data_IF_838503181550
#
_entry.id   IF_838503181550
#
_cell.length_a   1.000
_cell.length_b   1.000
_cell.length_c   1.000
_cell.angle_alpha   90.00
_cell.angle_beta   90.00
_cell.angle_gamma   90.00
#
_symmetry.space_group_name_H-M   'P 1'
#
loop_
_entity.id
_entity.type
_entity.pdbx_description
1 polymer ?
#
# COMPACT_ATOMS: atom_id res chain seq x y z
N UNK A 1 15.95 -10.18 14.57
CA UNK A 1 14.74 -10.55 14.03
C UNK A 1 14.68 -11.73 13.35
N UNK A 2 13.86 -12.49 13.01
CA UNK A 2 13.90 -13.78 12.13
C UNK A 2 14.18 -13.66 10.63
N UNK A 3 14.01 -12.35 10.53
CA UNK A 3 14.87 -12.22 8.65
C UNK A 3 16.44 -12.41 8.88
N UNK A 4 16.67 -11.84 10.01
CA UNK A 4 18.10 -11.51 10.00
C UNK A 4 18.75 -12.66 10.22
N UNK A 5 17.94 -13.68 10.88
CA UNK A 5 18.40 -15.28 10.98
C UNK A 5 18.14 -16.29 9.91
N UNK A 6 17.77 -15.70 8.40
CA UNK A 6 18.00 -16.44 7.66
C UNK A 6 16.49 -17.28 7.99
N UNK A 7 15.79 -16.89 8.49
CA UNK A 7 14.00 -17.91 8.81
C UNK A 7 13.34 -17.13 8.17
N UNK A 8 13.16 -17.11 6.29
CA UNK A 8 12.33 -16.20 5.76
C UNK A 8 10.98 -16.70 6.00
N UNK A 9 10.80 -17.91 6.17
CA UNK A 9 9.44 -18.42 5.74
C UNK A 9 8.57 -18.08 7.11
N UNK A 10 9.23 -18.57 8.25
CA UNK A 10 9.25 -17.77 9.51
C UNK A 10 8.52 -16.08 9.52
N UNK A 11 9.80 -15.38 8.89
CA UNK A 11 9.14 -14.23 9.52
C UNK A 11 8.08 -13.91 8.10
N UNK A 12 7.82 -13.99 7.19
CA UNK A 12 6.83 -14.10 6.30
C UNK A 12 5.29 -14.18 7.35
N UNK A 13 5.40 -15.19 7.64
CA UNK A 13 3.88 -15.88 8.38
C UNK A 13 3.89 -15.17 9.61
N UNK A 14 4.92 -14.39 10.11
CA UNK A 14 4.79 -13.52 11.43
C UNK A 14 4.34 -11.72 10.66
N UNK A 15 4.58 -11.74 9.34
CA UNK A 15 4.37 -10.36 8.80
C UNK A 15 3.04 -10.56 8.73
N UNK A 16 2.65 -11.71 8.21
CA UNK A 16 0.94 -11.86 7.51
C UNK A 16 0.44 -11.89 8.68
N UNK A 17 0.41 -12.23 9.80
CA UNK A 17 -0.34 -12.81 10.77
C UNK A 17 -0.19 -10.80 12.13
N UNK A 18 0.52 -10.48 11.55
CA UNK A 18 0.93 -8.99 11.95
C UNK A 18 -0.21 -8.01 11.35
N UNK A 19 -0.62 -7.99 9.97
CA UNK A 19 -1.21 -7.68 9.35
C UNK A 19 -2.65 -8.15 9.50
N UNK A 20 -2.31 -8.97 9.74
CA UNK A 20 -4.09 -9.53 9.46
C UNK A 20 -4.82 -9.45 11.45
N UNK A 21 -3.56 -8.72 12.10
CA UNK A 21 -4.14 -8.31 13.46
C UNK A 21 -4.14 -6.85 13.50
N UNK A 22 -3.87 -6.18 12.79
CA UNK A 22 -3.50 -5.16 12.45
C UNK A 22 -4.80 -4.51 11.71
N UNK A 23 -5.04 -4.81 10.59
CA UNK A 23 -5.95 -4.91 9.77
C UNK A 23 -6.71 -5.54 9.17
N UNK A 24 -6.86 -6.82 9.39
CA UNK A 24 -7.78 -7.68 8.83
C UNK A 24 -9.38 -7.89 9.33
N UNK A 25 -9.94 -8.47 9.35
CA UNK A 25 -11.47 -8.55 9.56
C UNK A 25 -12.22 -8.37 11.00
N UNK A 26 -11.19 -8.49 11.91
CA UNK A 26 -10.96 -8.44 13.05
C UNK A 26 -9.64 -7.82 13.83
N UNK A 27 -9.61 -6.76 13.58
CA UNK A 27 -8.05 -6.14 14.13
C UNK A 27 -7.86 -6.29 15.44
N UNK A 28 -7.07 -5.94 16.34
CA UNK A 28 -6.73 -5.81 17.63
C UNK A 28 -7.35 -4.41 18.62
N UNK A 29 -7.76 -3.58 17.70
CA UNK A 29 -8.03 -2.25 17.90
C UNK A 29 -8.58 -1.35 16.72
N UNK A 30 -9.71 -1.72 16.86
CA UNK A 30 -10.80 -0.94 16.57
C UNK A 30 -10.94 0.45 16.16
N UNK A 31 -10.67 1.15 17.61
CA UNK A 31 -10.54 2.53 17.90
C UNK A 31 -9.32 3.51 17.76
N UNK A 32 -8.02 2.68 17.12
CA UNK A 32 -7.15 3.53 16.33
C UNK A 32 -7.48 4.34 15.69
N UNK A 33 -7.04 5.55 15.68
CA UNK A 33 -7.02 6.63 14.66
C UNK A 33 -7.15 6.43 13.23
N UNK A 34 -6.44 5.23 12.67
CA UNK A 34 -6.47 4.66 11.43
C UNK A 34 -7.77 4.19 11.05
N UNK A 35 -8.32 4.25 11.93
CA UNK A 35 -9.84 3.51 11.56
C UNK A 35 -11.01 4.78 12.08
N UNK A 36 -10.69 5.95 12.57
CA UNK A 36 -11.55 6.89 12.64
C UNK A 36 -11.26 8.10 12.07
N UNK A 37 -10.03 8.24 11.27
CA UNK A 37 -9.55 9.59 11.05
C UNK A 37 -9.59 9.59 9.13
N UNK A 38 -9.74 10.15 8.85
CA UNK A 38 -9.69 10.19 7.06
C UNK A 38 -9.61 11.75 6.32
N UNK A 39 -8.87 11.33 5.31
CA UNK A 39 -8.70 12.50 4.14
C UNK A 39 -9.35 12.34 3.40
N UNK A 40 -9.72 14.06 2.76
CA UNK A 40 -10.26 14.03 0.50
C UNK A 40 -9.20 13.38 0.31
N UNK A 41 -8.04 13.25 0.08
CA UNK A 41 -6.56 12.85 -0.49
C UNK A 41 -7.04 10.85 -0.28
N UNK A 42 -6.88 10.33 0.93
CA UNK A 42 -6.94 9.21 0.85
C UNK A 42 -8.32 8.40 0.24
N UNK A 43 -9.64 9.23 0.20
CA UNK A 43 -10.56 8.64 -0.48
C UNK A 43 -10.79 8.98 -1.68
N UNK A 44 -9.93 9.41 -2.34
CA UNK A 44 -9.17 9.77 -3.82
C UNK A 44 -8.44 8.50 -3.93
N UNK A 45 -7.61 8.28 -3.68
CA UNK A 45 -6.46 7.22 -3.81
C UNK A 45 -7.48 5.85 -3.93
N UNK A 46 -8.10 5.50 -2.43
CA UNK A 46 -8.90 4.46 -2.75
C UNK A 46 -9.78 4.54 -3.53
N UNK A 47 -10.66 5.47 -4.00
CA UNK A 47 -11.37 5.50 -5.22
C UNK A 47 -10.66 4.89 -6.81
N UNK A 48 -9.79 5.98 -6.71
CA UNK A 48 -8.61 6.03 -7.89
C UNK A 48 -8.50 3.87 -8.27
N UNK A 49 -7.86 3.42 -6.81
CA UNK A 49 -7.32 2.09 -6.94
C UNK A 49 -8.40 0.76 -6.92
N UNK A 50 -9.84 1.43 -6.41
CA UNK A 50 -10.75 0.47 -6.79
C UNK A 50 -11.44 0.54 -8.48
N UNK A 51 -11.16 1.43 -9.11
CA UNK A 51 -11.15 1.73 -10.24
C UNK A 51 -10.79 0.90 -10.95
N UNK A 52 -9.14 1.09 -10.76
CA UNK A 52 -7.67 0.29 -11.79
C UNK A 52 -7.86 -1.31 -11.13
N UNK A 53 -8.54 -1.75 -10.38
CA UNK A 53 -7.98 -2.89 -9.51
C UNK A 53 -9.72 -3.47 -10.37
N UNK A 54 -10.86 -2.94 -10.77
CA UNK A 54 -11.84 -3.64 -11.54
C UNK A 54 -11.55 -3.37 -12.84
N UNK A 55 -10.70 -2.16 -13.36
CA UNK A 55 -10.58 -2.27 -14.88
C UNK A 55 -9.56 -3.19 -15.13
N UNK A 56 -8.94 -3.61 -14.24
CA UNK A 56 -8.12 -4.69 -14.46
C UNK A 56 -8.78 -6.34 -14.63
N UNK A 57 -9.93 -6.57 -14.66
CA UNK A 57 -10.92 -7.23 -14.66
C UNK A 57 -11.15 -8.39 -13.29
N UNK A 58 -10.64 -7.95 -12.24
CA UNK A 58 -10.39 -8.14 -10.63
C UNK A 58 -12.07 -7.65 -9.79
N UNK A 59 -12.94 -8.68 -9.46
CA UNK A 59 -13.99 -7.97 -8.68
C UNK A 59 -14.68 -7.09 -8.94
N UNK A 60 -15.05 -7.09 -10.58
CA UNK A 60 -15.33 -6.00 -11.38
C UNK A 60 -16.80 -5.33 -10.42
N UNK A 61 -17.49 -6.07 -10.24
CA UNK A 61 -19.28 -5.60 -9.43
C UNK A 61 -18.24 -5.39 -7.84
N UNK A 62 -17.54 -5.69 -7.23
CA UNK A 62 -17.00 -5.61 -5.78
C UNK A 62 -16.70 -4.47 -6.34
N UNK A 63 -15.86 -4.16 -6.47
CA UNK A 63 -14.40 -2.66 -6.38
C UNK A 63 -15.55 -1.47 -7.22
N UNK A 64 -16.44 -1.90 -8.32
CA UNK A 64 -17.19 -0.51 -8.82
C UNK A 64 -18.11 0.15 -7.33
N UNK A 65 -19.09 -0.77 -6.83
CA UNK A 65 -19.42 -0.71 -5.17
C UNK A 65 -19.16 0.05 -4.51
N UNK A 66 -17.74 -0.41 -4.00
CA UNK A 66 -16.73 0.21 -3.03
C UNK A 66 -16.49 1.63 -3.75
N UNK A 67 -15.64 1.90 -4.67
CA UNK A 67 -15.68 2.55 -5.68
C UNK A 67 -17.20 4.02 -5.40
N UNK A 68 -17.80 3.75 -5.38
CA UNK A 68 -19.27 4.44 -5.68
C UNK A 68 -19.66 4.74 -3.87
N UNK A 69 -19.43 4.10 -3.00
CA UNK A 69 -19.60 4.08 -2.06
C UNK A 69 -18.77 5.47 -1.16
N UNK A 70 -17.19 5.05 -1.07
CA UNK A 70 -16.49 5.98 -1.12
C UNK A 70 -16.82 7.27 -1.66
N UNK A 71 -16.96 7.45 -2.85
CA UNK A 71 -17.92 8.30 -3.74
C UNK A 71 -18.56 9.35 -3.01
N UNK A 72 -19.37 8.06 -2.49
CA UNK A 72 -20.55 9.12 -1.95
C UNK A 72 -20.20 9.40 -0.53
N UNK A 73 -19.26 9.26 0.60
CA UNK A 73 -18.86 9.19 1.50
C UNK A 73 -18.05 10.70 1.32
N UNK A 74 -17.32 11.22 0.02
CA UNK A 74 -16.57 11.99 -0.10
C UNK A 74 -17.44 13.06 -0.14
N UNK A 75 -18.54 13.09 -1.25
CA UNK A 75 -19.18 13.93 -1.27
C UNK A 75 -20.11 14.55 -0.36
N UNK A 76 -19.84 13.74 0.85
CA UNK A 76 -20.96 14.20 2.52
C UNK A 76 -19.79 14.89 3.00
N UNK A 77 -18.51 14.55 3.05
CA UNK A 77 -17.23 15.26 4.32
C UNK A 77 -17.27 15.95 3.45
N UNK A 78 -16.49 16.46 2.15
CA UNK A 78 -16.30 17.53 1.52
C UNK A 78 -16.68 19.33 1.78
N UNK A 79 -17.62 19.41 2.46
CA UNK A 79 -17.74 20.30 2.79
C UNK A 79 -17.39 21.17 4.21
N UNK A 80 -16.36 20.27 4.62
CA UNK A 80 -15.90 21.06 6.04
C UNK A 80 -14.29 21.16 5.51
N UNK A 81 -14.56 21.75 5.25
CA UNK A 81 -12.85 22.43 4.16
C UNK A 81 -11.64 22.93 5.34
N UNK A 82 -11.91 22.68 6.28
CA UNK A 82 -10.70 23.71 7.35
C UNK A 82 -9.93 22.82 7.88
N UNK A 83 -9.80 21.72 7.70
CA UNK A 83 -8.49 20.26 8.30
C UNK A 83 -8.41 19.02 7.02
N UNK A 84 -7.24 19.20 6.83
CA UNK A 84 -6.43 18.14 6.47
C UNK A 84 -7.26 16.47 6.14
N UNK A 85 -7.18 16.57 8.17
CA UNK A 85 -7.97 15.13 8.46
C UNK A 85 -8.76 15.11 8.91
N UNK A 86 -9.95 14.79 8.84
CA UNK A 86 -11.46 14.48 9.45
C UNK A 86 -11.57 13.40 10.19
N UNK A 87 -12.35 13.57 11.04
CA UNK A 87 -12.88 12.56 11.91
C UNK A 87 -14.45 11.53 11.55
N UNK A 88 -14.30 10.53 11.12
CA UNK A 88 -15.48 9.48 10.36
C UNK A 88 -16.62 9.84 11.39
N UNK A 89 -17.69 10.00 10.92
CA UNK A 89 -19.08 10.14 11.52
C UNK A 89 -19.30 8.83 12.20
N UNK A 90 -19.84 8.45 13.09
CA UNK A 90 -20.43 7.15 12.88
C UNK A 90 -21.34 6.08 12.13
N UNK A 91 -22.19 7.32 11.12
CA UNK A 91 -22.36 6.83 9.87
C UNK A 91 -21.75 6.41 8.99
N UNK A 92 -20.15 7.00 8.81
CA UNK A 92 -19.41 6.85 8.25
C UNK A 92 -18.71 5.69 8.34
N UNK A 93 -18.29 5.70 9.32
CA UNK A 93 -17.82 4.15 10.04
C UNK A 93 -18.67 3.08 9.83
N UNK A 94 -20.00 3.07 9.58
CA UNK A 94 -20.69 2.06 9.86
C UNK A 94 -20.38 1.69 8.22
N UNK A 95 -20.73 2.45 7.17
CA UNK A 95 -20.42 2.63 6.04
C UNK A 95 -19.67 2.04 5.36
N UNK A 96 -18.15 2.26 6.09
CA UNK A 96 -16.73 2.09 5.55
C UNK A 96 -16.29 0.78 6.30
N UNK A 97 -16.96 0.40 7.60
CA UNK A 97 -16.21 -0.07 8.68
C UNK A 97 -15.02 -1.83 7.87
N UNK A 98 -16.12 -2.61 7.09
CA UNK A 98 -15.41 -3.70 6.64
C UNK A 98 -14.51 -2.97 5.55
N UNK A 99 -14.20 -2.50 5.19
CA UNK A 99 -13.17 -2.11 4.37
C UNK A 99 -12.38 -1.05 4.00
N UNK A 100 -12.49 0.21 5.03
CA UNK A 100 -11.69 1.39 5.07
C UNK A 100 -10.07 0.94 5.81
N UNK A 101 -9.69 1.10 5.29
CA UNK A 101 -7.82 0.56 5.84
C UNK A 101 -7.40 -0.77 6.28
N UNK A 102 -8.45 -1.46 5.53
CA UNK A 102 -8.01 -3.11 5.33
C UNK A 102 -7.59 -3.77 4.07
N UNK A 103 -7.06 -4.81 4.38
CA UNK A 103 -6.63 -5.67 3.08
C UNK A 103 -7.28 -5.94 2.33
N UNK A 104 -8.23 -5.76 1.96
CA UNK A 104 -9.54 -6.35 1.13
C UNK A 104 -9.29 -6.94 0.17
N UNK A 105 -8.12 -6.64 -0.56
CA UNK A 105 -7.32 -7.20 -1.76
C UNK A 105 -6.28 -7.21 -1.99
N UNK A 106 -5.51 -8.43 -2.18
CA UNK A 106 -3.57 -8.55 -2.30
C UNK A 106 -3.89 -8.99 -3.05
N UNK A 107 -2.82 -8.50 -4.02
CA UNK A 107 -2.74 -9.73 -5.75
C UNK A 107 -1.52 -10.67 -5.15
N UNK A 108 -1.38 -11.34 -5.66
CA UNK A 108 -0.40 -12.53 -5.36
C UNK A 108 0.78 -12.08 -6.84
N UNK A 109 1.74 -11.84 -5.83
CA UNK A 109 2.98 -11.47 -6.74
C UNK A 109 3.39 -12.92 -7.26
N UNK A 110 3.46 -12.85 -8.73
CA UNK A 110 4.29 -13.93 -9.83
C UNK A 110 5.69 -14.29 -9.52
N UNK A 111 5.58 -15.12 -9.73
CA UNK A 111 7.37 -15.95 -9.24
C UNK A 111 8.06 -16.05 -10.54
N UNK A 112 9.16 -14.88 -10.24
CA UNK A 112 10.26 -14.90 -11.21
C UNK A 112 11.09 -16.10 -11.27
N UNK A 113 11.05 -16.30 -13.21
CA UNK A 113 11.94 -17.12 -13.54
C UNK A 113 13.21 -17.29 -13.73
N UNK A 114 14.04 -15.75 -13.15
CA UNK A 114 15.11 -15.23 -13.11
C UNK A 114 15.60 -14.58 -12.07
N UNK A 115 16.93 -13.81 -11.89
CA UNK A 115 16.95 -12.73 -10.93
C UNK A 115 16.31 -11.69 -10.82
N UNK A 116 15.44 -11.30 -9.70
CA UNK A 116 15.25 -9.96 -9.14
C UNK A 116 16.04 -8.90 -9.85
N UNK A 117 17.40 -8.98 -9.92
CA UNK A 117 18.42 -7.65 -9.63
C UNK A 117 18.64 -7.88 -11.53
N UNK A 118 18.67 -6.56 -11.55
CA UNK A 118 19.54 -6.20 -13.47
C UNK A 118 20.66 -6.81 -13.58
N UNK A 119 20.89 -7.14 -14.64
CA UNK A 119 22.15 -8.10 -14.74
C UNK A 119 23.69 -6.92 -15.72
N UNK A 120 22.96 -5.62 -15.38
CA UNK A 120 24.05 -4.53 -15.97
C UNK A 120 24.09 -3.78 -14.39
N UNK A 121 24.63 -4.19 -13.09
CA UNK A 121 25.02 -3.74 -12.37
C UNK A 121 26.04 -3.54 -12.47
N UNK A 122 27.44 -2.52 -12.31
CA UNK A 122 28.50 -2.45 -12.64
C UNK A 122 28.56 -2.36 -10.82
N UNK A 123 29.12 -2.84 -9.80
CA UNK A 123 28.96 -2.80 -8.29
C UNK A 123 30.41 -2.31 -8.12
N UNK A 124 31.60 -2.19 -8.96
CA UNK A 124 32.65 -1.60 -8.68
C UNK A 124 32.73 0.03 -9.17
N UNK A 125 31.90 -0.11 -9.75
CA UNK A 125 31.49 1.66 -9.80
C UNK A 125 30.35 2.23 -8.98
N UNK A 126 29.41 1.50 -8.69
CA UNK A 126 28.12 1.93 -7.44
C UNK A 126 29.32 1.65 -6.02
N UNK A 127 30.49 1.34 -5.93
CA UNK A 127 30.63 1.14 -4.63
C UNK A 127 32.08 2.67 -4.05
N UNK A 128 32.86 3.08 -6.08
CA UNK A 128 33.48 3.87 -5.86
C UNK A 128 32.39 5.34 -5.66
N UNK A 129 31.33 5.15 -6.66
CA UNK A 129 30.61 6.59 -6.88
C UNK A 129 29.98 6.54 -4.85
N UNK A 130 29.70 5.74 -4.23
CA UNK A 130 29.51 5.69 -2.99
C UNK A 130 30.37 5.96 -2.23
N UNK A 131 31.50 5.75 -2.05
CA UNK A 131 33.11 6.20 -1.35
C UNK A 131 33.53 7.50 -1.70
N UNK A 132 33.21 8.14 -3.20
CA UNK A 132 33.74 9.78 -3.54
C UNK A 132 32.99 10.73 -3.47
N UNK A 133 31.55 9.72 -3.18
CA UNK A 133 30.38 10.80 -2.62
C UNK A 133 30.81 11.88 -1.21
N UNK A 134 30.52 12.82 -0.86
CA UNK A 134 30.81 13.85 0.66
C UNK A 134 29.97 13.38 1.78
N UNK A 135 28.83 12.80 1.25
CA UNK A 135 27.86 11.97 2.14
C UNK A 135 27.71 10.87 2.08
N UNK A 136 28.44 9.86 1.15
CA UNK A 136 27.98 8.54 1.17
C UNK A 136 27.06 8.20 0.36
N UNK A 137 26.34 8.85 -0.58
CA UNK A 137 24.87 8.65 -1.56
C UNK A 137 25.60 8.43 -2.80
N UNK A 138 24.94 7.06 -3.13
CA UNK A 138 24.82 7.00 -4.43
C UNK A 138 23.35 6.80 -4.87
N UNK A 139 23.37 6.45 -6.52
CA UNK A 139 21.87 6.17 -7.18
C UNK A 139 22.16 4.90 -8.25
N UNK A 140 21.66 4.09 -7.97
CA UNK A 140 21.48 3.07 -8.94
C UNK A 140 20.49 2.79 -9.86
N UNK A 141 20.54 3.02 -11.41
CA UNK A 141 19.78 2.58 -12.37
C UNK A 141 19.90 1.69 -12.86
N UNK A 142 18.63 0.87 -13.03
CA UNK A 142 18.43 -0.48 -13.36
C UNK A 142 18.26 -1.48 -12.51
N UNK A 143 18.46 -1.38 -11.19
CA UNK A 143 18.20 -1.83 -10.02
C UNK A 143 17.60 -3.52 -9.89
N UNK A 144 16.54 -2.97 -10.56
CA UNK A 144 15.61 -4.40 -10.71
C UNK A 144 15.43 -4.80 -12.58
N UNK A 145 15.40 -5.86 -12.58
CA UNK A 145 15.13 -6.44 -13.80
C UNK A 145 14.17 -6.13 -14.35
N UNK A 146 13.44 -5.91 -15.50
CA UNK A 146 12.56 -5.52 -16.21
C UNK A 146 11.25 -6.12 -15.54
N UNK A 147 11.36 -8.03 -15.71
CA UNK A 147 10.47 -8.22 -15.24
C UNK A 147 10.02 -7.86 -13.45
N UNK A 148 11.44 -8.21 -12.73
CA UNK A 148 10.91 -7.85 -11.67
C UNK A 148 10.00 -6.04 -11.18
N UNK A 149 11.02 -5.32 -11.88
CA UNK A 149 10.08 -3.89 -11.54
C UNK A 149 8.31 -4.05 -12.72
N UNK A 150 8.06 -4.73 -13.44
CA UNK A 150 6.89 -5.05 -13.67
C UNK A 150 5.82 -5.51 -12.56
N UNK A 151 6.10 -6.84 -11.91
CA UNK A 151 5.70 -7.58 -11.05
C UNK A 151 5.28 -6.87 -9.84
N UNK A 152 6.71 -6.43 -9.27
CA UNK A 152 5.99 -5.20 -8.32
C UNK A 152 5.86 -3.97 -8.67
N UNK A 153 5.43 -3.96 -9.87
CA UNK A 153 4.30 -2.51 -10.28
C UNK A 153 3.09 -2.94 -10.01
N UNK A 154 2.54 -4.33 -10.60
CA UNK A 154 1.47 -5.13 -10.57
C UNK A 154 0.74 -5.14 -9.49
N UNK A 155 1.48 -5.90 -8.40
CA UNK A 155 1.15 -6.22 -7.18
C UNK A 155 0.93 -5.15 -6.50
N UNK A 156 1.98 -3.15 -6.43
CA UNK A 156 1.64 -2.43 -6.01
C UNK A 156 0.21 -1.71 -6.62
N UNK A 157 -0.21 -1.46 -7.47
CA UNK A 157 -1.23 -1.39 -8.44
C UNK A 157 -2.26 -2.05 -7.84
N UNK A 158 -2.34 -3.16 -7.95
CA UNK A 158 -3.37 -4.20 -7.70
C UNK A 158 -3.39 -4.44 -6.34
N UNK A 159 -2.80 -3.93 -5.17
CA UNK A 159 -2.86 -4.70 -3.96
C UNK A 159 -3.93 -3.06 -2.98
N UNK A 160 -4.53 -3.74 -1.92
CA UNK A 160 -4.96 -2.84 -0.99
C UNK A 160 -4.02 -2.40 -0.12
N UNK A 161 -3.25 -2.02 -0.39
CA UNK A 161 -2.17 -1.89 0.95
C UNK A 161 -1.51 -0.77 1.52
N UNK A 162 -2.36 0.34 0.87
CA UNK A 162 -1.93 1.80 1.00
C UNK A 162 -2.66 2.21 2.27
N UNK A 163 -2.00 1.86 3.89
CA UNK A 163 -2.45 2.61 4.57
C UNK A 163 -2.85 3.89 5.00
N UNK A 164 -1.49 4.09 5.25
CA UNK A 164 -0.87 5.72 6.12
C UNK A 164 -0.88 6.59 4.98
N UNK A 165 -1.84 7.59 5.78
CA UNK A 165 -2.16 8.68 4.82
C UNK A 165 -1.79 10.22 5.75
N UNK A 166 -1.13 9.43 6.95
CA UNK A 166 -0.61 10.83 7.75
C UNK A 166 0.45 11.58 7.67
N UNK A 167 1.20 10.93 6.86
CA UNK A 167 2.62 11.41 5.80
C UNK A 167 2.57 12.55 5.04
N UNK A 168 3.14 13.53 4.96
CA UNK A 168 3.05 14.48 3.99
C UNK A 168 3.76 14.05 2.99
N UNK A 169 3.24 14.70 2.06
CA UNK A 169 3.86 13.98 0.89
C UNK A 169 3.50 12.32 0.10
N UNK A 170 2.64 11.45 0.40
CA UNK A 170 2.81 10.21 0.23
C UNK A 170 1.40 9.27 1.21
N UNK A 171 2.01 8.00 0.29
CA UNK A 171 1.03 6.37 1.13
C UNK A 171 1.78 5.77 1.62
N UNK A 172 2.05 5.01 2.83
CA UNK A 172 3.01 4.19 2.84
C UNK A 172 2.36 2.60 2.84
N UNK A 173 2.76 1.68 2.09
CA UNK A 173 2.54 0.37 2.19
C UNK A 173 2.85 0.04 3.61
N UNK A 174 1.93 -0.84 4.72
CA UNK A 174 2.09 -1.43 5.69
C UNK A 174 1.57 -3.21 5.44
#
# INVERSE_FOLDING_TARGET
TLNAMSLRESALKHFERSLQLKRGINPVNLYHKSFRHISIAKLDHDIEQFHYIAASGIGIKKFQELAMLYQTVKLEINHTLETDILHLSDKHQRLLGDTFNRPIHILEAPALDKSAIGDSLDVNKITEDYFEHEYGLTYIDDFLSPTALMSLREFLLGSTIWFDFFHKGGYVGA
#
